data_IF_051404381489
#
_entry.id   IF_051404381489
#
_cell.length_a   1.000
_cell.length_b   1.000
_cell.length_c   1.000
_cell.angle_alpha   90.00
_cell.angle_beta   90.00
_cell.angle_gamma   90.00
#
_symmetry.space_group_name_H-M   'P 1'
#
loop_
_entity.id
_entity.type
_entity.pdbx_description
1 polymer ?
#
# COMPACT_ATOMS: atom_id res chain seq x y z
N UNK A 1 -11.76 2.54 -2.53
CA UNK A 1 -9.56 3.10 -1.18
C UNK A 1 -8.47 2.68 -2.40
N UNK A 2 -8.20 3.63 -2.22
CA UNK A 2 -6.50 3.45 -2.82
C UNK A 2 -5.40 2.44 -3.00
N UNK A 3 -5.84 1.81 -1.52
CA UNK A 3 -5.14 0.69 -1.09
C UNK A 3 -5.28 -0.75 -1.88
N UNK A 4 -7.18 -0.55 -2.67
CA UNK A 4 -7.22 -1.54 -3.32
C UNK A 4 -6.71 -1.24 -4.28
N UNK A 5 -6.51 -0.03 -5.29
CA UNK A 5 -5.76 0.33 -6.64
C UNK A 5 -4.44 -0.16 -6.30
N UNK A 6 -3.42 0.26 -5.30
CA UNK A 6 -2.61 -0.65 -4.99
C UNK A 6 -1.90 -1.89 -5.46
N UNK A 7 -3.00 -2.43 -4.81
CA UNK A 7 -2.90 -4.23 -4.70
C UNK A 7 -3.51 -4.67 -6.12
N UNK A 8 -4.21 -4.03 -6.44
CA UNK A 8 -4.90 -4.21 -8.16
C UNK A 8 -3.57 -3.69 -9.27
N UNK A 9 -2.69 -2.65 -9.16
CA UNK A 9 -1.41 -2.55 -10.10
C UNK A 9 -0.51 -3.42 -9.64
N UNK A 10 -0.39 -3.78 -8.29
CA UNK A 10 0.53 -4.46 -8.34
C UNK A 10 0.58 -5.77 -8.96
N UNK A 11 -0.67 -6.48 -8.64
CA UNK A 11 -1.10 -8.12 -9.06
C UNK A 11 -0.63 -7.72 -10.64
N UNK A 12 -0.91 -6.94 -11.41
CA UNK A 12 -0.50 -7.01 -13.00
C UNK A 12 0.51 -6.48 -13.12
N UNK A 13 1.76 -6.33 -12.28
CA UNK A 13 2.88 -6.04 -12.53
C UNK A 13 3.03 -4.44 -12.44
N UNK A 14 2.17 -3.93 -12.43
CA UNK A 14 2.34 -1.98 -12.34
C UNK A 14 3.03 -1.57 -11.18
N UNK A 15 4.27 -2.32 -10.68
CA UNK A 15 4.91 -1.92 -9.43
C UNK A 15 4.74 -0.70 -8.85
N UNK A 16 5.63 0.24 -9.96
CA UNK A 16 5.50 1.68 -9.80
C UNK A 16 4.24 2.72 -9.08
N UNK A 17 3.27 1.98 -10.52
CA UNK A 17 2.19 2.61 -10.13
C UNK A 17 1.03 2.57 -8.75
N UNK A 18 1.73 1.03 -8.39
CA UNK A 18 1.25 0.37 -7.14
C UNK A 18 1.96 1.05 -5.84
N UNK A 19 3.51 1.79 -5.85
CA UNK A 19 3.86 2.47 -4.88
C UNK A 19 3.35 4.08 -4.97
N UNK A 20 3.47 4.78 -5.81
CA UNK A 20 2.71 5.96 -6.39
C UNK A 20 0.95 6.33 -5.12
N UNK A 21 0.41 4.98 -5.86
CA UNK A 21 -1.13 5.31 -5.49
C UNK A 21 -1.18 4.81 -3.51
N UNK A 22 0.13 3.52 -3.63
CA UNK A 22 0.06 3.88 -1.70
C UNK A 22 0.74 4.99 -1.36
N UNK A 23 1.59 5.57 -1.50
CA UNK A 23 2.20 7.08 -1.14
C UNK A 23 1.27 7.91 -0.83
N UNK A 24 0.42 7.67 -2.04
CA UNK A 24 -0.87 9.00 -2.20
C UNK A 24 -2.16 8.46 -0.75
N UNK A 25 -2.35 6.87 -0.56
CA UNK A 25 -2.92 6.88 0.52
C UNK A 25 -2.00 7.40 2.14
N UNK A 26 -0.90 6.93 2.27
CA UNK A 26 0.02 7.48 3.36
C UNK A 26 0.06 8.82 3.70
N UNK A 27 0.21 9.73 2.53
CA UNK A 27 -0.48 10.90 2.26
C UNK A 27 -1.71 11.70 3.01
N UNK A 28 -2.77 11.15 3.08
CA UNK A 28 -4.18 10.64 3.27
C UNK A 28 -4.48 10.51 4.74
N UNK A 29 -3.93 9.56 5.33
CA UNK A 29 -3.78 8.72 6.33
C UNK A 29 -2.56 8.47 6.85
N UNK A 30 -1.53 9.22 7.39
CA UNK A 30 -0.44 8.45 7.85
C UNK A 30 -0.32 7.86 8.69
N UNK A 31 -1.09 8.04 9.75
CA UNK A 31 -1.85 7.58 11.07
C UNK A 31 -2.05 5.74 10.57
N UNK A 32 -2.49 5.80 9.70
CA UNK A 32 -3.28 4.40 9.29
C UNK A 32 -2.35 3.41 8.33
N UNK A 33 -1.63 4.08 7.16
CA UNK A 33 -1.07 3.67 6.29
C UNK A 33 0.66 3.61 6.54
N UNK A 34 1.20 4.49 7.37
CA UNK A 34 2.34 4.08 7.95
C UNK A 34 2.92 3.26 8.50
N UNK A 35 2.48 2.06 8.75
CA UNK A 35 3.01 0.42 9.31
C UNK A 35 1.90 -0.18 8.65
N UNK A 36 2.57 -1.63 8.70
CA UNK A 36 1.85 -2.44 8.49
C UNK A 36 0.60 -3.27 9.41
N UNK A 37 1.34 -2.87 10.50
CA UNK A 37 1.03 -3.68 11.91
C UNK A 37 -0.48 -3.23 12.27
N UNK A 38 -1.19 -2.01 11.53
CA UNK A 38 -2.24 -1.77 11.58
C UNK A 38 -3.47 -2.48 10.44
N UNK A 39 -2.70 -3.25 9.38
CA UNK A 39 -3.27 -3.59 8.06
C UNK A 39 -4.93 -4.65 8.62
N UNK A 40 -4.83 -5.53 9.44
CA UNK A 40 -5.05 -6.53 10.20
C UNK A 40 -6.51 -5.58 10.73
N UNK A 41 -6.44 -4.51 11.46
CA UNK A 41 -7.66 -3.85 11.98
C UNK A 41 -7.85 -3.28 10.89
N UNK A 42 -7.01 -2.36 9.82
CA UNK A 42 -7.80 -1.48 9.01
C UNK A 42 -8.87 -2.10 8.08
N UNK A 43 -8.18 -3.34 7.42
CA UNK A 43 -8.46 -4.32 6.22
C UNK A 43 -8.91 -5.63 6.95
N UNK A 44 -9.95 -5.69 7.91
CA UNK A 44 -10.28 -7.25 8.44
C UNK A 44 -11.01 -7.89 7.67
N UNK A 45 -11.76 -7.43 6.69
CA UNK A 45 -12.05 -8.01 4.93
C UNK A 45 -10.84 -8.68 4.46
N UNK A 46 -9.69 -8.46 4.37
CA UNK A 46 -9.45 -8.41 3.52
C UNK A 46 -8.85 -9.87 3.43
N UNK A 47 -8.33 -11.23 2.93
CA UNK A 47 -7.11 -12.07 3.22
C UNK A 47 -5.94 -11.82 3.80
N UNK A 48 -5.39 -13.09 4.26
CA UNK A 48 -4.15 -12.68 4.66
C UNK A 48 -3.12 -12.59 3.38
N UNK A 49 -2.97 -13.34 2.36
CA UNK A 49 -2.57 -12.79 0.44
C UNK A 49 -2.54 -11.80 0.34
N UNK A 50 -3.86 -10.88 0.40
CA UNK A 50 -3.74 -9.43 0.36
C UNK A 50 -3.11 -8.72 1.00
N UNK A 51 -3.25 -8.68 2.45
CA UNK A 51 -2.32 -8.13 3.35
C UNK A 51 -0.97 -8.29 2.77
N UNK A 52 -0.54 -9.58 2.63
CA UNK A 52 0.51 -9.72 2.66
C UNK A 52 1.44 -9.22 0.91
N UNK A 53 0.80 -8.56 0.06
CA UNK A 53 0.95 -8.20 -1.04
C UNK A 53 0.94 -6.80 -1.15
N UNK A 54 -0.13 -6.30 -0.12
CA UNK A 54 0.13 -4.92 0.27
C UNK A 54 1.68 -4.41 1.45
N UNK A 55 1.57 -5.12 1.99
CA UNK A 55 3.41 -5.38 2.82
C UNK A 55 4.14 -4.93 1.53
N UNK A 56 4.04 -5.57 0.79
CA UNK A 56 5.03 -6.17 -0.13
C UNK A 56 5.93 -4.46 -1.03
N UNK A 57 4.21 -4.21 -1.43
CA UNK A 57 3.92 -2.47 -1.75
C UNK A 57 4.36 -1.72 -1.06
N UNK A 58 4.55 -1.49 0.52
CA UNK A 58 4.56 -0.99 1.60
C UNK A 58 6.10 -1.11 1.51
N UNK A 59 6.69 -2.09 1.56
CA UNK A 59 8.66 -2.61 1.65
C UNK A 59 9.11 -1.39 0.22
N UNK A 60 8.35 -2.03 -0.62
CA UNK A 60 8.61 -0.83 -1.97
C UNK A 60 8.58 0.24 -1.91
N UNK A 61 7.65 0.95 -1.14
CA UNK A 61 7.32 2.20 -0.87
C UNK A 61 8.35 2.74 -0.35
N UNK A 62 8.83 1.86 0.99
CA UNK A 62 9.83 2.47 2.12
C UNK A 62 11.31 2.45 1.33
N UNK A 63 11.61 0.99 0.64
CA UNK A 63 12.94 1.15 0.00
C UNK A 63 13.38 2.75 -1.41
N UNK A 64 11.82 3.32 -1.75
CA UNK A 64 12.26 3.93 -2.40
C UNK A 64 10.51 4.67 -2.64
N UNK A 65 10.34 5.72 -1.89
CA UNK A 65 9.43 6.58 -1.42
C UNK A 65 9.45 7.49 -2.81
N UNK A 66 7.99 7.59 -3.69
CA UNK A 66 8.01 8.79 -4.52
C UNK A 66 8.28 10.02 -4.25
N UNK A 67 8.93 10.72 -4.41
CA UNK A 67 9.05 11.90 -4.02
C UNK A 67 7.98 12.99 -4.64
N UNK A 68 6.50 13.50 -4.25
CA UNK A 68 6.02 14.72 -4.96
C UNK A 68 6.73 15.62 -5.49
N UNK A 69 6.58 16.42 -6.19
CA UNK A 69 6.30 17.43 -6.15
C UNK A 69 5.97 18.79 -5.63
#
# INVERSE_FOLDING_TARGET
MPTTAALALWRVGRKQDAVEWYAAAVRTWPDRWSSTANYASLLPEWREAERATLAEVFAAWQAKPPTFP
#
